data_IF_475634503641
#
_entry.id   IF_475634503641
#
_cell.length_a   1.000
_cell.length_b   1.000
_cell.length_c   1.000
_cell.angle_alpha   90.00
_cell.angle_beta   90.00
_cell.angle_gamma   90.00
#
_symmetry.space_group_name_H-M   'P 1'
#
loop_
_entity.id
_entity.type
_entity.pdbx_description
1 polymer ?
#
# COMPACT_ATOMS: atom_id res chain seq x y z
N UNK A 1 -1.47 -13.85 5.99
CA UNK A 1 -1.93 -12.96 4.77
C UNK A 1 -0.81 -12.11 4.81
N UNK A 2 0.09 -11.69 3.95
CA UNK A 2 0.97 -10.56 3.81
C UNK A 2 0.37 -9.85 2.87
N UNK A 3 0.44 -8.52 2.91
CA UNK A 3 -0.69 -7.64 1.39
C UNK A 3 0.64 -6.03 2.04
N UNK A 4 0.70 -5.58 0.56
CA UNK A 4 1.46 -4.72 0.39
C UNK A 4 0.59 -3.83 0.12
N UNK A 5 0.14 -2.36 0.38
CA UNK A 5 -0.70 -1.14 0.25
C UNK A 5 0.17 -0.04 -0.79
N UNK A 6 0.18 0.06 -1.83
CA UNK A 6 1.03 1.34 -2.54
C UNK A 6 0.19 2.59 -2.77
N UNK A 7 0.14 3.80 -1.69
CA UNK A 7 -0.47 4.84 -2.34
C UNK A 7 0.07 5.86 -2.97
N UNK A 8 -0.84 6.59 -3.95
CA UNK A 8 0.47 7.26 -4.85
C UNK A 8 0.03 9.18 -4.78
N UNK A 9 -1.16 9.00 -3.91
CA UNK A 9 -1.66 10.52 -3.50
C UNK A 9 -2.61 10.36 -2.14
N UNK A 10 -2.61 11.89 -1.20
CA UNK A 10 -3.25 11.79 -0.30
C UNK A 10 -4.69 10.95 0.12
N UNK A 11 -5.35 11.30 -1.25
CA UNK A 11 -6.71 10.51 -1.51
C UNK A 11 -6.34 9.24 -1.40
N UNK A 12 -5.67 8.68 -1.71
CA UNK A 12 -5.08 7.58 -1.86
C UNK A 12 -5.05 6.57 -0.59
N UNK A 13 -4.10 7.53 0.25
CA UNK A 13 -3.21 7.22 1.36
C UNK A 13 -5.10 6.89 2.28
N UNK A 14 -6.22 7.64 2.18
CA UNK A 14 -6.93 7.11 2.91
C UNK A 14 -7.89 6.36 2.63
N UNK A 15 -7.74 5.75 1.70
CA UNK A 15 -8.93 4.76 0.65
C UNK A 15 -7.66 3.44 1.49
N UNK A 16 -6.14 3.86 1.64
CA UNK A 16 -5.19 2.69 1.92
C UNK A 16 -5.65 2.00 3.62
N UNK A 17 -5.62 3.74 4.35
CA UNK A 17 -6.00 3.32 5.63
C UNK A 17 -7.54 2.40 5.80
N UNK A 18 -8.34 2.48 5.24
CA UNK A 18 -9.51 1.89 5.19
C UNK A 18 -9.36 0.94 5.03
N UNK A 19 -8.89 -0.05 4.14
CA UNK A 19 -8.32 -1.17 3.08
C UNK A 19 -7.74 -1.86 4.37
N UNK A 20 -6.58 -1.27 5.12
CA UNK A 20 -6.34 -2.02 5.84
C UNK A 20 -6.95 -2.49 7.45
N UNK A 21 -7.79 -1.10 7.76
CA UNK A 21 -8.28 -1.30 8.57
C UNK A 21 -9.79 -2.39 8.50
N UNK A 22 -10.25 -2.79 7.16
CA UNK A 22 -10.94 -3.94 6.89
C UNK A 22 -10.64 -4.91 6.63
N UNK A 23 -9.21 -5.29 6.80
CA UNK A 23 -8.58 -6.42 7.27
C UNK A 23 -7.98 -6.50 8.08
N UNK A 24 -8.19 -6.77 9.20
CA UNK A 24 -7.58 -6.82 10.50
C UNK A 24 -6.84 -8.30 10.50
N UNK A 25 -7.24 -9.05 9.80
CA UNK A 25 -6.75 -10.80 9.98
C UNK A 25 -5.75 -10.68 8.99
N UNK A 26 -5.46 -9.75 8.05
CA UNK A 26 -4.37 -10.16 7.39
C UNK A 26 -3.14 -8.70 7.76
N UNK A 27 -1.65 -9.52 7.46
CA UNK A 27 -0.44 -8.27 7.83
C UNK A 27 -0.31 -7.43 6.86
N UNK A 28 -0.79 -6.26 6.96
CA UNK A 28 -1.04 -5.34 5.84
C UNK A 28 0.07 -4.01 5.86
N UNK A 29 1.11 -3.70 4.97
CA UNK A 29 2.17 -2.96 4.51
C UNK A 29 1.68 -1.71 3.96
N UNK A 30 1.64 -0.41 4.74
CA UNK A 30 1.08 0.82 3.94
C UNK A 30 2.22 1.27 3.31
N UNK A 31 2.30 1.42 2.12
CA UNK A 31 3.46 2.78 1.48
C UNK A 31 3.29 3.58 0.66
N UNK A 32 3.61 5.05 0.69
CA UNK A 32 3.17 5.73 0.22
C UNK A 32 4.40 7.17 -0.62
N UNK A 33 4.30 7.71 -1.39
CA UNK A 33 5.33 8.20 -2.28
C UNK A 33 5.79 9.43 -0.79
N UNK A 34 7.66 9.56 -0.61
CA UNK A 34 7.81 10.32 -0.01
C UNK A 34 7.50 11.37 0.16
N UNK A 35 7.65 12.52 -0.61
CA UNK A 35 6.82 13.76 -0.38
C UNK A 35 5.40 13.63 -0.11
N UNK A 36 4.62 12.86 0.14
CA UNK A 36 3.25 13.16 1.03
C UNK A 36 3.81 13.19 2.42
N UNK A 37 4.42 12.57 2.41
CA UNK A 37 5.46 12.50 4.61
C UNK A 37 4.05 11.77 4.91
N UNK A 38 3.20 11.25 5.08
CA UNK A 38 1.61 10.86 5.41
C UNK A 38 2.63 9.89 6.50
N UNK A 39 1.92 10.20 7.88
CA UNK A 39 2.02 9.41 9.23
C UNK A 39 1.48 7.91 9.28
N UNK A 40 2.21 7.30 9.56
CA UNK A 40 1.88 5.19 9.38
C UNK A 40 2.33 4.74 8.61
N UNK A 41 2.80 5.67 7.23
CA UNK A 41 3.26 5.25 6.07
C UNK A 41 4.70 4.76 5.70
N UNK A 42 5.09 3.57 5.27
CA UNK A 42 6.28 3.83 4.88
C UNK A 42 6.87 4.21 3.65
N UNK A 43 8.19 4.47 3.50
CA UNK A 43 8.46 5.38 2.12
C UNK A 43 8.58 4.35 1.07
N UNK A 44 7.86 4.71 -0.14
CA UNK A 44 7.81 4.22 -1.33
C UNK A 44 9.46 4.30 -2.36
N UNK A 45 10.10 3.52 -2.08
CA UNK A 45 11.30 3.58 -3.54
C UNK A 45 11.17 2.81 -3.85
N UNK A 46 12.17 2.28 -5.24
CA UNK A 46 11.85 1.12 -6.02
C UNK A 46 12.29 -0.26 -5.28
N UNK A 47 13.44 -0.33 -4.62
CA UNK A 47 13.91 -1.22 -3.69
C UNK A 47 12.71 -2.04 -3.04
N UNK A 48 11.87 -1.21 -2.60
CA UNK A 48 10.14 -1.57 -2.05
C UNK A 48 9.56 -2.48 -2.95
N UNK A 49 9.13 -1.96 -4.33
CA UNK A 49 8.43 -2.82 -5.49
C UNK A 49 9.01 -4.47 -5.24
N UNK A 50 10.23 -4.20 -5.39
CA UNK A 50 10.99 -6.11 -5.68
C UNK A 50 11.15 -6.80 -4.60
N UNK A 51 11.37 -6.17 -3.65
CA UNK A 51 10.82 -7.13 -2.37
C UNK A 51 9.49 -7.34 -2.20
N UNK A 52 8.71 -6.31 -1.90
CA UNK A 52 7.35 -6.70 -2.11
C UNK A 52 6.31 -7.94 -3.36
N UNK A 53 7.10 -7.46 -4.69
CA UNK A 53 6.73 -8.82 -5.36
C UNK A 53 7.30 -10.10 -4.78
N UNK A 54 8.12 -10.24 -4.26
CA UNK A 54 9.03 -11.35 -3.84
C UNK A 54 8.27 -11.81 -2.23
N UNK A 55 8.03 -11.28 -1.64
CA UNK A 55 7.35 -11.70 -0.26
C UNK A 55 6.10 -11.49 -0.01
N UNK A 56 5.28 -10.50 -0.30
CA UNK A 56 3.81 -10.71 -0.36
C UNK A 56 3.08 -11.40 -1.06
N UNK A 57 1.49 -11.89 -0.61
CA UNK A 57 0.78 -12.14 -0.95
C UNK A 57 -0.02 -12.07 -1.69
N UNK A 58 0.00 -10.51 -1.82
CA UNK A 58 -1.48 -9.71 -2.45
C UNK A 58 -0.59 -8.32 -2.60
N UNK A 59 -0.74 -7.62 -3.70
CA UNK A 59 -0.44 -6.10 -3.74
C UNK A 59 -1.51 -5.46 -4.35
N UNK A 60 -1.61 -4.46 -3.49
CA UNK A 60 -2.73 -3.56 -3.87
C UNK A 60 -2.12 -2.03 -3.95
N UNK A 61 -2.62 -1.33 -5.42
CA UNK A 61 -2.19 -0.31 -5.69
C UNK A 61 -3.31 0.87 -6.18
N UNK A 62 -3.14 1.99 -5.08
CA UNK A 62 -4.66 2.73 -5.06
C UNK A 62 -3.87 3.90 -5.78
N UNK A 63 -4.59 4.05 -6.66
CA UNK A 63 -4.28 5.79 -7.68
C UNK A 63 -5.38 6.49 -7.27
N UNK A 64 -5.28 7.74 -7.84
CA UNK A 64 -6.47 8.57 -8.00
C UNK A 64 -7.48 7.82 -8.51
N UNK A 65 -7.72 7.58 -9.73
CA UNK A 65 -8.75 6.54 -10.50
C UNK A 65 -9.48 5.48 -10.24
N UNK A 66 -8.68 4.60 -9.27
CA UNK A 66 -9.19 3.54 -8.70
C UNK A 66 -7.96 2.57 -7.78
N UNK A 67 -8.21 1.30 -8.22
CA UNK A 67 -7.56 0.32 -7.32
C UNK A 67 -7.09 -0.90 -7.91
N UNK A 68 -6.29 -0.92 -8.40
CA UNK A 68 -5.95 -2.41 -8.70
C UNK A 68 -5.09 -3.09 -8.24
N UNK A 69 -5.72 -4.46 -7.86
CA UNK A 69 -4.88 -5.47 -6.77
C UNK A 69 -4.34 -6.82 -7.68
N UNK A 70 -3.39 -7.55 -7.20
CA UNK A 70 -2.47 -8.78 -7.98
C UNK A 70 -2.29 -9.31 -6.88
N UNK A 71 -2.40 -10.89 -7.06
CA UNK A 71 -2.05 -11.71 -5.67
C UNK A 71 -1.26 -12.76 -6.73
#
# INVERSE_FOLDING_TARGET
MNIAIFAYSRTGCKTARRICMALPEAETLCYAVPRLAEPGFLPLEKAVYGAAFSEMDALIFVGAAGIAVRE
#
